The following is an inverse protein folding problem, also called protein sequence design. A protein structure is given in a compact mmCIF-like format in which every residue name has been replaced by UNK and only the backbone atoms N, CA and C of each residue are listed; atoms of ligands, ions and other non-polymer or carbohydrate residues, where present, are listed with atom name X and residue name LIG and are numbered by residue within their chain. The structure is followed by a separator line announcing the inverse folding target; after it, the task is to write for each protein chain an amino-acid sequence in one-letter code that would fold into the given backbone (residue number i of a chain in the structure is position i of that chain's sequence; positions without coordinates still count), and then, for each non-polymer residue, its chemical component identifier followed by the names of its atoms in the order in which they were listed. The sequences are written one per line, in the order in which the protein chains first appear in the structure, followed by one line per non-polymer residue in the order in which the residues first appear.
data_IF_004959638483
#
_entry.id   IF_004959638483
#
_cell.length_a   1.000
_cell.length_b   1.000
_cell.length_c   1.000
_cell.angle_alpha   90.00
_cell.angle_beta   90.00
_cell.angle_gamma   90.00
#
_symmetry.space_group_name_H-M   'P 1'
#
loop_
_entity.id
_entity.type
_entity.pdbx_description
1 polymer ?
#
# COMPACT_ATOMS: atom_id res chain seq x y z
N UNK A 1 -18.24 -8.42 -11.20
CA UNK A 1 -16.82 -8.38 -10.61
C UNK A 1 -16.11 -9.49 -10.32
N UNK A 2 -14.61 -8.77 -10.35
CA UNK A 2 -13.48 -9.47 -10.61
C UNK A 2 -12.70 -9.88 -9.33
N UNK A 3 -12.39 -11.22 -8.99
CA UNK A 3 -11.63 -11.28 -7.91
C UNK A 3 -10.37 -11.99 -8.36
N UNK A 4 -9.01 -11.62 -7.49
CA UNK A 4 -8.27 -12.33 -7.91
C UNK A 4 -7.40 -12.81 -6.49
N UNK A 5 -7.38 -13.98 -6.84
CA UNK A 5 -6.44 -14.69 -5.15
C UNK A 5 -5.19 -15.03 -5.95
N UNK A 6 -3.82 -14.33 -5.27
CA UNK A 6 -2.75 -14.11 -5.64
C UNK A 6 -1.69 -14.25 -5.00
N UNK A 7 -1.98 -15.18 -3.37
CA UNK A 7 -1.25 -15.89 -2.98
C UNK A 7 -1.71 -17.11 -2.91
N UNK A 8 -0.48 -17.96 -3.47
CA UNK A 8 -0.17 -19.73 -3.48
C UNK A 8 -0.72 -19.58 -4.67
N UNK A 9 -1.20 -20.77 -5.26
CA UNK A 9 -1.82 -21.09 -6.59
C UNK A 9 -2.62 -19.84 -6.89
N UNK A 10 -2.35 -19.38 -7.86
CA UNK A 10 -2.89 -17.97 -8.25
C UNK A 10 -4.39 -18.24 -8.95
N UNK A 11 -5.60 -17.69 -8.92
CA UNK A 11 -6.95 -17.97 -9.22
C UNK A 11 -7.78 -16.49 -9.65
N UNK A 12 -8.25 -16.58 -10.82
CA UNK A 12 -9.34 -15.86 -10.94
C UNK A 12 -10.85 -16.09 -11.19
N UNK A 13 -11.43 -15.35 -10.19
CA UNK A 13 -12.94 -15.23 -10.78
C UNK A 13 -13.69 -14.02 -10.73
N UNK A 14 -14.81 -14.35 -11.77
CA UNK A 14 -15.84 -13.57 -12.51
C UNK A 14 -17.15 -13.59 -11.56
N UNK A 15 -17.46 -12.76 -11.12
CA UNK A 15 -18.90 -12.97 -10.32
C UNK A 15 -18.32 -14.22 -9.68
N UNK A 16 -17.83 -14.94 -8.95
CA UNK A 16 -17.69 -16.09 -8.08
C UNK A 16 -17.55 -17.17 -8.78
N UNK A 17 -17.34 -17.06 -10.64
CA UNK A 17 -16.84 -18.36 -11.78
C UNK A 17 -15.31 -18.50 -11.22
N UNK A 18 -14.50 -19.50 -11.47
CA UNK A 18 -13.13 -19.69 -11.51
C UNK A 18 -13.21 -19.21 -13.25
N UNK A 19 -11.85 -18.46 -14.03
CA UNK A 19 -11.80 -19.10 -14.83
C UNK A 19 -10.32 -19.83 -15.18
N UNK A 20 -11.06 -20.73 -16.54
CA UNK A 20 -9.60 -21.93 -16.07
C UNK A 20 -8.75 -21.36 -17.27
N UNK A 21 -9.03 -20.47 -17.94
CA UNK A 21 -7.92 -20.49 -18.73
C UNK A 21 -8.44 -19.02 -19.56
N UNK A 22 -6.71 -18.40 -19.74
CA UNK A 22 -6.51 -17.23 -20.31
C UNK A 22 -5.84 -17.17 -21.65
N UNK A 23 -6.52 -16.39 -22.66
CA UNK A 23 -5.83 -16.64 -24.25
C UNK A 23 -4.66 -16.00 -24.22
N UNK A 24 -4.33 -15.26 -23.11
CA UNK A 24 -2.67 -14.82 -23.20
C UNK A 24 -1.36 -14.71 -21.47
N UNK A 25 -0.41 -15.57 -21.72
CA UNK A 25 0.16 -15.41 -20.81
C UNK A 25 0.71 -13.92 -20.26
N UNK A 26 1.07 -13.28 -21.32
CA UNK A 26 1.09 -11.89 -21.12
C UNK A 26 0.13 -10.21 -20.90
N UNK A 27 -0.85 -11.41 -20.96
CA UNK A 27 -2.04 -10.46 -21.20
C UNK A 27 -1.91 -10.71 -19.35
N UNK A 28 -2.21 -11.43 -18.82
CA UNK A 28 -2.45 -12.29 -17.61
C UNK A 28 -1.45 -11.70 -16.59
N UNK A 29 -0.44 -11.75 -16.90
CA UNK A 29 0.92 -10.74 -16.26
C UNK A 29 0.82 -9.35 -16.06
N UNK A 30 0.47 -8.84 -17.27
CA UNK A 30 -0.40 -7.42 -16.92
C UNK A 30 -1.17 -7.14 -16.22
N UNK A 31 -2.63 -7.85 -16.10
CA UNK A 31 -3.50 -7.55 -15.16
C UNK A 31 -2.91 -7.77 -13.40
N UNK A 32 -1.91 -8.80 -13.46
CA UNK A 32 -1.05 -8.77 -12.26
C UNK A 32 -0.68 -7.81 -11.90
N UNK A 33 0.18 -6.99 -12.57
CA UNK A 33 0.96 -6.19 -12.32
C UNK A 33 0.09 -4.91 -12.00
N UNK A 34 -0.64 -4.68 -12.90
CA UNK A 34 -1.99 -3.82 -12.84
C UNK A 34 -2.53 -3.83 -11.11
N UNK A 35 -2.78 -5.18 -11.20
CA UNK A 35 -3.65 -5.71 -9.70
C UNK A 35 -2.56 -5.10 -8.43
N UNK A 36 -1.26 -5.29 -8.81
CA UNK A 36 -0.11 -5.63 -7.77
C UNK A 36 -0.09 -3.75 -7.53
N UNK A 37 -0.02 -2.82 -8.02
CA UNK A 37 -0.14 -1.44 -7.85
C UNK A 37 -1.13 -1.07 -7.23
N UNK A 38 -1.10 0.44 -6.20
CA UNK A 38 -2.21 0.99 -5.79
C UNK A 38 -3.18 1.68 -6.43
N UNK A 39 -2.15 2.16 -7.46
CA UNK A 39 -2.53 3.08 -9.07
C UNK A 39 -3.24 2.54 -9.59
N UNK A 40 -4.98 3.01 -10.03
CA UNK A 40 -5.86 3.04 -11.00
C UNK A 40 -5.80 3.80 -12.86
N UNK A 41 -4.33 4.43 -12.40
CA UNK A 41 -3.84 4.92 -13.43
C UNK A 41 -2.27 4.26 -13.70
N UNK A 42 -1.83 3.64 -14.29
CA UNK A 42 -0.36 2.66 -14.52
C UNK A 42 0.47 3.50 -16.08
N UNK A 43 1.64 4.08 -15.62
CA UNK A 43 2.08 4.63 -16.99
C UNK A 43 2.42 3.58 -18.01
N UNK A 44 2.06 3.71 -19.15
CA UNK A 44 2.92 3.18 -20.59
C UNK A 44 4.37 2.87 -20.71
N UNK A 45 4.97 3.95 -19.97
CA UNK A 45 6.31 4.15 -20.14
C UNK A 45 6.55 2.93 -19.02
N UNK A 46 6.27 2.78 -18.20
CA UNK A 46 6.31 1.91 -16.64
C UNK A 46 6.28 0.33 -17.13
N UNK A 47 4.86 0.17 -17.49
CA UNK A 47 4.55 -0.87 -18.34
C UNK A 47 5.85 -1.59 -19.47
N UNK A 48 5.95 -0.30 -20.41
CA UNK A 48 7.22 -0.84 -21.37
C UNK A 48 8.35 -1.31 -20.56
N UNK A 49 8.57 -1.03 -19.83
CA UNK A 49 10.30 -1.18 -19.39
C UNK A 49 9.74 -2.58 -18.44
N UNK A 50 9.09 -3.17 -18.19
CA UNK A 50 8.54 -4.29 -17.55
C UNK A 50 8.67 -5.36 -18.45
N UNK A 51 7.69 -5.01 -19.70
CA UNK A 51 7.58 -6.08 -20.49
C UNK A 51 7.88 -5.92 -21.70
N UNK A 52 8.25 -4.93 -22.12
CA UNK A 52 8.67 -4.94 -23.75
C UNK A 52 9.84 -4.02 -23.72
N UNK A 53 11.12 -4.14 -22.47
CA UNK A 53 12.10 -3.56 -22.50
C UNK A 53 13.26 -4.06 -24.25
N UNK A 54 13.67 -2.33 -24.30
CA UNK A 54 14.22 -2.94 -26.24
C UNK A 54 13.84 -2.75 -27.16
N UNK A 55 11.74 -2.38 -27.02
CA UNK A 55 11.27 -1.90 -27.86
C UNK A 55 10.75 -0.79 -28.32
N UNK A 56 10.26 -0.56 -29.49
CA UNK A 56 10.07 0.90 -29.59
C UNK A 56 8.35 1.23 -29.72
N UNK A 57 8.23 2.71 -29.58
CA UNK A 57 6.82 2.96 -28.79
C UNK A 57 5.70 2.37 -29.59
N UNK A 58 5.85 2.59 -31.04
CA UNK A 58 4.77 2.08 -31.92
C UNK A 58 4.43 1.04 -31.57
N UNK A 59 5.53 -0.18 -31.20
CA UNK A 59 5.75 -1.23 -31.47
C UNK A 59 4.98 -1.98 -29.84
N UNK A 60 4.90 -1.26 -28.97
CA UNK A 60 4.46 -1.51 -27.53
C UNK A 60 2.80 -1.20 -27.40
N UNK A 61 2.80 -0.01 -28.17
CA UNK A 61 1.23 0.40 -28.06
C UNK A 61 0.45 -0.58 -28.45
N UNK A 62 0.82 -1.13 -29.62
CA UNK A 62 0.17 -1.92 -30.56
C UNK A 62 -0.07 -3.23 -29.56
N UNK A 63 0.81 -3.47 -29.34
CA UNK A 63 0.99 -4.87 -28.58
C UNK A 63 0.00 -4.80 -27.14
N UNK A 64 0.43 -3.52 -26.60
CA UNK A 64 -0.33 -3.58 -24.75
C UNK A 64 -1.89 -3.18 -25.13
N UNK A 65 -2.44 -2.58 -26.56
CA UNK A 65 -4.22 -2.55 -27.14
C UNK A 65 -4.39 -3.88 -26.91
N UNK A 66 -3.69 -5.23 -27.60
CA UNK A 66 -3.96 -6.29 -27.96
C UNK A 66 -3.54 -6.95 -26.55
N UNK A 67 -3.47 -7.02 -25.70
CA UNK A 67 -2.88 -7.40 -24.37
C UNK A 67 -4.18 -7.33 -23.37
N UNK A 68 -5.02 -5.83 -23.12
CA UNK A 68 -5.59 -5.62 -22.77
C UNK A 68 -6.84 -5.72 -23.34
N UNK A 69 -6.58 -5.64 -24.36
CA UNK A 69 -8.26 -6.60 -25.10
C UNK A 69 -8.21 -8.23 -24.74
N UNK A 70 -7.21 -9.39 -25.14
CA UNK A 70 -7.26 -10.13 -24.31
C UNK A 70 -7.96 -10.10 -22.88
N UNK A 71 -7.52 -9.68 -22.16
CA UNK A 71 -7.78 -9.80 -20.68
C UNK A 71 -9.35 -9.28 -20.20
N UNK A 72 -9.96 -8.12 -21.09
CA UNK A 72 -11.06 -7.78 -21.12
C UNK A 72 -11.90 -9.10 -22.08
N UNK A 73 -11.57 -9.52 -23.31
CA UNK A 73 -12.40 -10.87 -23.83
C UNK A 73 -12.62 -12.14 -22.50
N UNK A 74 -11.44 -12.75 -21.67
CA UNK A 74 -11.26 -13.24 -21.45
C UNK A 74 -11.77 -13.21 -19.86
N UNK A 75 -11.95 -11.97 -19.35
CA UNK A 75 -13.12 -11.88 -18.16
C UNK A 75 -14.35 -11.54 -18.46
N UNK A 76 -14.44 -11.25 -19.33
CA UNK A 76 -15.99 -10.10 -20.17
C UNK A 76 -16.41 -8.77 -19.26
N UNK A 77 -15.28 -8.24 -19.48
CA UNK A 77 -15.56 -6.62 -18.81
C UNK A 77 -15.54 -5.74 -20.02
N UNK A 78 -16.11 -5.38 -19.98
CA UNK A 78 -16.14 -3.33 -20.56
C UNK A 78 -14.52 -2.58 -20.93
N UNK A 79 -14.53 -2.08 -21.94
CA UNK A 79 -13.31 -1.02 -22.21
C UNK A 79 -13.36 0.09 -21.00
N UNK A 80 -14.28 0.37 -20.46
CA UNK A 80 -14.52 1.33 -19.22
C UNK A 80 -13.96 1.10 -18.53
N UNK A 81 -13.75 0.02 -18.01
CA UNK A 81 -13.41 -0.61 -16.64
C UNK A 81 -11.63 -0.77 -16.78
N UNK A 82 -11.35 -0.99 -18.06
CA UNK A 82 -9.74 -1.10 -18.57
C UNK A 82 -9.45 -1.23 -19.90
N UNK A 83 -8.80 0.03 -19.95
CA UNK A 83 -8.38 0.96 -21.15
C UNK A 83 -7.21 1.34 -20.91
N UNK A 84 -6.41 1.78 -22.81
CA UNK A 84 -4.83 2.35 -23.03
C UNK A 84 -5.90 4.06 -22.79
N UNK A 85 -5.23 4.82 -21.81
CA UNK A 85 -4.93 6.35 -22.64
C UNK A 85 -4.11 6.81 -23.13
N UNK A 86 -3.39 8.01 -23.14
CA UNK A 86 -2.54 8.70 -23.65
C UNK A 86 -1.18 8.13 -23.23
N UNK A 87 -0.98 8.44 -22.09
CA UNK A 87 0.35 7.88 -21.01
C UNK A 87 0.12 7.03 -20.24
N UNK A 88 -1.12 6.41 -20.40
CA UNK A 88 -1.40 5.38 -18.76
C UNK A 88 -2.36 4.21 -19.44
N UNK A 89 -2.70 3.08 -18.83
CA UNK A 89 -3.57 2.04 -18.70
C UNK A 89 -4.32 2.50 -17.48
N UNK A 90 -5.46 2.62 -17.26
CA UNK A 90 -6.21 2.77 -16.16
C UNK A 90 -7.44 1.55 -16.26
N UNK A 91 -7.08 1.00 -14.96
CA UNK A 91 -7.97 -0.02 -14.20
C UNK A 91 -8.95 0.60 -13.15
N UNK A 92 -10.43 -0.20 -12.94
CA UNK A 92 -11.31 -0.07 -12.26
C UNK A 92 -10.99 -0.94 -11.10
N UNK A 93 -10.42 -0.49 -10.21
CA UNK A 93 -10.06 -0.91 -8.93
C UNK A 93 -11.83 -1.45 -7.76
N UNK A 94 -12.66 -0.76 -8.83
CA UNK A 94 -14.20 -0.89 -7.68
C UNK A 94 -14.50 -2.32 -8.58
N UNK A 95 -14.06 -2.73 -9.51
CA UNK A 95 -14.44 -4.08 -10.23
C UNK A 95 -13.62 -4.90 -10.08
N UNK A 96 -12.38 -4.65 -9.70
CA UNK A 96 -11.33 -5.39 -9.58
C UNK A 96 -11.01 -5.52 -8.01
N UNK A 97 -11.00 -6.58 -7.59
CA UNK A 97 -10.32 -6.59 -6.09
C UNK A 97 -9.47 -7.75 -6.07
N UNK A 98 -8.57 -7.76 -5.26
CA UNK A 98 -7.89 -9.28 -4.87
C UNK A 98 -7.09 -9.42 -3.64
N UNK A 99 -7.00 -10.55 -2.44
CA UNK A 99 -6.43 -10.92 -1.85
C UNK A 99 -5.16 -10.01 -1.16
N UNK A 100 -4.76 -9.66 -2.24
CA UNK A 100 -3.44 -8.62 -2.29
C UNK A 100 -3.94 -7.82 -2.34
N UNK A 101 -4.64 -6.96 -2.23
CA UNK A 101 -5.26 -5.39 -2.05
C UNK A 101 -5.48 -5.32 -0.70
N UNK A 102 -6.24 -6.51 -0.39
CA UNK A 102 -7.03 -7.07 1.02
C UNK A 102 -5.89 -7.17 2.19
N UNK A 103 -4.92 -8.00 2.12
CA UNK A 103 -3.64 -7.91 2.52
C UNK A 103 -2.88 -6.12 2.76
N UNK A 104 -2.52 -5.83 1.77
CA UNK A 104 -2.19 -4.42 1.84
C UNK A 104 -2.77 -3.82 3.31
N UNK A 105 -4.29 -3.44 2.41
CA UNK A 105 -5.18 -2.43 3.30
C UNK A 105 -5.28 -3.08 5.10
N UNK A 106 -5.33 -4.28 4.96
CA UNK A 106 -5.29 -5.31 6.42
C UNK A 106 -4.01 -4.61 7.10
N UNK A 107 -2.95 -4.66 6.73
CA UNK A 107 -1.74 -4.13 7.15
C UNK A 107 -1.61 -2.72 7.31
N UNK A 108 -2.54 -1.88 6.89
CA UNK A 108 -2.22 -0.67 7.36
C UNK A 108 -3.69 -0.53 8.44
N UNK A 109 -4.72 -1.25 8.52
CA UNK A 109 -5.23 -1.54 9.89
C UNK A 109 -4.85 -1.13 11.36
N UNK A 110 -5.71 -1.22 12.74
CA UNK A 110 -4.81 -1.68 13.90
C UNK A 110 -4.81 -2.76 13.73
N UNK A 111 -3.75 -3.22 13.98
CA UNK A 111 -3.10 -4.46 14.17
C UNK A 111 -3.65 -5.49 15.25
N UNK A 112 -4.13 -4.82 15.94
CA UNK A 112 -5.33 -5.95 17.43
C UNK A 112 -6.54 -6.08 16.93
N UNK A 113 -6.82 -5.50 15.93
CA UNK A 113 -8.39 -6.18 14.64
C UNK A 113 -7.88 -7.04 13.45
N UNK A 114 -6.56 -7.06 13.41
CA UNK A 114 -6.02 -8.18 12.22
C UNK A 114 -6.71 -9.48 12.46
N UNK A 115 -7.51 -10.48 11.57
CA UNK A 115 -7.17 -11.71 12.18
C UNK A 115 -6.27 -12.23 11.85
N UNK A 116 -5.77 -12.80 12.79
CA UNK A 116 -4.10 -12.98 12.77
C UNK A 116 -3.70 -14.42 11.80
N UNK A 117 -5.09 -15.20 11.41
CA UNK A 117 -5.13 -16.31 10.67
C UNK A 117 -4.68 -16.16 9.36
N UNK A 118 -5.48 -15.25 8.85
CA UNK A 118 -5.99 -14.63 6.98
C UNK A 118 -4.40 -14.46 6.63
N UNK A 119 -3.96 -13.51 7.58
CA UNK A 119 -2.83 -12.65 7.45
C UNK A 119 -1.22 -14.02 7.89
N UNK A 120 -1.20 -14.90 8.50
CA UNK A 120 -0.59 -15.89 8.54
C UNK A 120 -0.84 -16.71 7.28
N UNK A 121 -1.88 -17.08 6.69
CA UNK A 121 -1.76 -17.47 5.94
C UNK A 121 -1.51 -17.20 4.62
N UNK A 122 -1.75 -16.08 4.52
CA UNK A 122 -0.94 -15.37 3.37
C UNK A 122 0.90 -15.12 3.38
N UNK A 123 1.14 -15.07 5.02
CA UNK A 123 2.66 -14.80 5.00
C UNK A 123 3.18 -15.99 4.92
N UNK A 124 2.44 -17.07 4.84
CA UNK A 124 3.05 -18.99 4.54
C UNK A 124 2.74 -19.12 3.14
N UNK A 125 2.26 -17.96 2.07
CA UNK A 125 1.85 -18.26 0.92
C UNK A 125 3.02 -17.68 0.16
N UNK A 126 3.41 -18.00 -1.31
CA UNK A 126 3.93 -17.36 -2.09
C UNK A 126 2.68 -16.30 -2.77
N UNK A 127 3.77 -15.14 -3.35
CA UNK A 127 2.72 -14.09 -3.97
C UNK A 127 3.12 -14.83 -5.80
N UNK A 128 2.04 -15.11 -6.41
CA UNK A 128 2.00 -15.48 -7.49
C UNK A 128 2.93 -16.56 -7.98
N UNK A 129 2.44 -17.62 -7.00
CA UNK A 129 3.64 -18.70 -6.90
C UNK A 129 3.53 -19.55 -8.60
N UNK A 130 4.54 -20.53 -8.96
CA UNK A 130 5.15 -20.74 -10.10
C UNK A 130 5.21 -19.37 -11.19
N UNK A 131 5.45 -18.36 -11.48
CA UNK A 131 5.55 -17.09 -12.01
C UNK A 131 7.55 -16.71 -11.33
N UNK A 132 7.94 -16.21 -12.20
CA UNK A 132 9.84 -15.79 -11.76
C UNK A 132 9.91 -14.42 -12.91
N UNK A 133 9.14 -13.56 -12.84
CA UNK A 133 9.67 -12.60 -13.87
C UNK A 133 9.86 -11.31 -12.45
N UNK A 134 10.94 -11.36 -13.10
CA UNK A 134 11.72 -9.94 -12.29
C UNK A 134 10.94 -8.97 -11.47
N UNK A 135 9.87 -8.71 -12.41
CA UNK A 135 9.20 -7.17 -11.00
C UNK A 135 8.21 -8.04 -10.20
N UNK A 136 8.00 -9.23 -10.58
CA UNK A 136 7.19 -9.73 -9.44
C UNK A 136 8.16 -10.13 -7.88
N UNK A 137 9.23 -10.37 -7.71
CA UNK A 137 10.66 -10.45 -6.87
C UNK A 137 10.58 -9.29 -5.73
N UNK A 138 10.38 -7.96 -6.02
CA UNK A 138 10.17 -6.71 -5.69
C UNK A 138 9.00 -7.04 -4.93
N UNK A 139 8.05 -7.11 -5.34
CA UNK A 139 6.47 -7.35 -4.61
C UNK A 139 6.44 -8.73 -3.35
N UNK A 140 7.01 -9.42 -3.96
CA UNK A 140 7.47 -10.51 -3.04
C UNK A 140 8.52 -10.33 -1.85
N UNK A 141 9.16 -9.41 -1.82
CA UNK A 141 10.14 -8.68 -1.54
C UNK A 141 9.13 -7.91 -0.63
N UNK A 142 8.78 -7.29 -0.79
CA UNK A 142 7.50 -6.19 0.13
C UNK A 142 6.75 -7.08 0.95
N UNK A 143 6.18 -8.33 0.30
CA UNK A 143 5.52 -9.06 1.07
C UNK A 143 6.07 -9.78 2.12
N UNK A 144 7.23 -10.24 1.91
CA UNK A 144 8.46 -11.05 2.91
C UNK A 144 8.17 -10.07 4.00
N UNK A 145 8.89 -8.60 3.70
CA UNK A 145 9.28 -7.69 4.93
C UNK A 145 7.53 -6.93 5.37
N UNK A 146 6.67 -7.10 4.99
CA UNK A 146 5.14 -7.06 5.39
C UNK A 146 5.09 -8.22 6.90
N UNK A 147 5.24 -9.30 6.51
CA UNK A 147 4.85 -10.87 7.00
C UNK A 147 6.19 -10.48 8.19
N UNK A 148 7.12 -10.78 7.97
CA UNK A 148 8.15 -10.74 9.08
C UNK A 148 7.72 -9.67 10.32
N UNK A 149 7.60 -8.39 10.06
CA UNK A 149 6.94 -7.43 10.65
C UNK A 149 5.80 -7.96 11.51
N UNK A 150 4.89 -8.09 10.89
CA UNK A 150 3.89 -8.79 11.55
C UNK A 150 4.15 -9.77 12.85
N UNK A 151 4.68 -10.99 12.20
CA UNK A 151 5.42 -11.98 13.29
C UNK A 151 5.70 -11.25 14.30
N UNK A 152 7.13 -10.26 13.61
CA UNK A 152 8.13 -9.39 15.23
C UNK A 152 6.91 -8.87 16.03
N UNK A 153 5.88 -7.84 15.62
CA UNK A 153 4.49 -7.09 16.26
C UNK A 153 3.74 -8.38 17.39
N UNK A 154 3.34 -9.23 16.49
CA UNK A 154 2.32 -10.29 17.07
C UNK A 154 3.45 -11.14 18.35
N UNK A 155 4.75 -11.13 18.45
CA UNK A 155 5.54 -11.77 19.59
C UNK A 155 5.71 -10.77 20.41
N UNK A 156 5.91 -9.38 19.75
CA UNK A 156 6.30 -8.39 20.95
C UNK A 156 4.78 -8.27 22.01
N UNK A 157 4.92 -9.03 22.72
CA UNK A 157 3.61 -9.16 23.88
C UNK A 157 4.51 -8.70 24.91
N UNK A 158 4.30 -7.40 25.64
CA UNK A 158 4.31 -6.48 26.74
C UNK A 158 5.94 -5.69 27.30
N UNK A 159 5.72 -4.68 27.00
CA UNK A 159 6.98 -4.24 27.32
C UNK A 159 7.48 -2.69 26.58
N UNK A 160 7.63 -2.60 25.22
CA UNK A 160 7.11 -1.87 24.15
C UNK A 160 6.38 -1.03 23.80
N UNK A 161 6.77 0.19 23.19
CA UNK A 161 6.02 1.29 22.89
C UNK A 161 5.22 0.67 21.64
N UNK A 162 3.97 -0.14 21.38
CA UNK A 162 3.49 -0.41 20.46
C UNK A 162 3.19 0.68 18.95
N UNK A 163 2.57 2.18 19.66
CA UNK A 163 2.66 2.75 18.35
C UNK A 163 3.94 3.06 18.34
N UNK A 164 5.05 2.92 18.94
CA UNK A 164 6.51 3.35 17.74
C UNK A 164 6.48 2.46 16.90
N UNK A 165 6.56 1.28 17.26
CA UNK A 165 6.57 -0.18 16.14
C UNK A 165 5.33 0.24 14.88
N UNK A 166 4.37 0.74 15.61
CA UNK A 166 3.17 0.74 13.95
C UNK A 166 3.54 1.98 13.26
N UNK A 167 3.85 2.89 13.71
CA UNK A 167 3.97 4.12 13.32
C UNK A 167 5.38 3.77 12.47
N UNK A 168 6.29 3.77 13.09
CA UNK A 168 7.48 2.57 12.37
C UNK A 168 7.12 2.16 10.69
N UNK A 169 6.61 1.14 11.10
CA UNK A 169 6.12 -0.22 9.93
C UNK A 169 5.36 0.75 8.52
N UNK A 170 4.56 2.32 9.52
CA UNK A 170 3.76 2.78 8.18
C UNK A 170 4.73 3.40 7.34
N UNK A 171 5.66 4.09 8.25
CA UNK A 171 6.40 4.93 7.07
C UNK A 171 7.34 4.38 6.66
N UNK A 172 7.71 3.23 6.70
CA UNK A 172 8.43 2.26 5.77
C UNK A 172 7.90 1.40 4.72
N UNK A 173 6.55 1.53 5.25
CA UNK A 173 5.24 0.87 3.92
C UNK A 173 5.64 1.88 2.62
N UNK A 174 5.05 3.82 3.81
CA UNK A 174 5.22 4.71 2.69
C UNK A 174 6.46 4.66 1.61
N UNK A 175 7.75 4.33 2.09
CA UNK A 175 8.70 4.68 1.84
C UNK A 175 8.90 3.59 0.33
N UNK A 176 8.62 2.20 1.24
CA UNK A 176 8.25 1.03 0.04
C UNK A 176 7.31 1.30 -1.11
N UNK A 177 6.16 1.52 -1.17
CA UNK A 177 5.31 2.20 -2.57
C UNK A 177 5.30 3.26 -2.81
N UNK A 178 5.89 4.20 -2.56
CA UNK A 178 6.36 5.79 -2.95
C UNK A 178 4.53 6.16 -2.59
N UNK A 179 3.66 5.97 -1.75
CA UNK A 179 2.66 6.63 -1.51
C UNK A 179 2.73 6.88 -0.21
N UNK A 180 2.41 8.41 -0.33
CA UNK A 180 2.09 8.98 1.32
C UNK A 180 0.82 9.36 2.04
N UNK A 181 0.55 8.13 2.17
CA UNK A 181 -0.23 7.86 3.33
C UNK A 181 -0.53 8.69 4.62
N UNK A 182 0.40 8.59 5.07
CA UNK A 182 0.38 9.77 6.25
C UNK A 182 1.47 10.69 6.59
N UNK A 183 0.70 11.63 7.01
CA UNK A 183 1.88 12.74 7.33
C UNK A 183 2.26 12.71 8.46
N UNK A 184 3.98 12.73 8.74
CA UNK A 184 4.10 12.88 9.93
C UNK A 184 4.47 14.00 10.56
N UNK A 185 4.30 14.53 11.55
CA UNK A 185 4.18 15.28 12.73
C UNK A 185 4.90 15.27 13.88
N UNK A 186 5.46 16.09 14.51
CA UNK A 186 6.38 16.21 15.88
C UNK A 186 6.16 17.08 16.07
N UNK A 187 5.68 17.29 17.78
CA UNK A 187 5.24 18.36 18.72
C UNK A 187 5.66 18.30 20.15
N UNK A 188 7.04 19.63 20.24
CA UNK A 188 7.46 19.08 21.37
C UNK A 188 6.38 19.62 22.95
N UNK A 189 6.52 18.34 23.66
CA UNK A 189 5.76 18.37 25.28
C UNK A 189 5.85 19.64 25.76
N UNK A 190 6.86 20.25 25.65
CA UNK A 190 7.70 21.87 26.09
C UNK A 190 6.48 22.71 26.27
N UNK A 191 6.01 22.86 24.51
CA UNK A 191 5.25 23.77 24.14
C UNK A 191 3.44 23.67 23.86
N UNK A 192 3.51 22.81 24.70
CA UNK A 192 1.83 22.63 24.77
C UNK A 192 1.25 21.71 26.00
N UNK A 193 0.16 22.92 26.81
CA UNK A 193 -0.72 22.96 27.88
C UNK A 193 -1.71 21.54 27.49
N UNK A 194 -1.89 21.97 26.44
CA UNK A 194 -3.81 21.52 25.68
C UNK A 194 -3.50 19.93 25.57
N UNK A 195 -2.24 19.60 25.36
CA UNK A 195 -2.15 18.10 24.38
C UNK A 195 -2.65 16.93 25.35
N UNK A 196 -3.51 17.09 27.13
CA UNK A 196 -3.27 15.67 28.05
C UNK A 196 -4.77 15.37 27.57
N UNK A 197 -5.73 15.86 26.18
CA UNK A 197 -6.35 15.50 25.55
C UNK A 197 -6.49 15.27 24.37
N UNK A 198 -5.55 14.60 23.86
CA UNK A 198 -5.46 14.79 22.33
C UNK A 198 -6.61 13.70 21.59
N UNK A 199 -7.33 14.31 21.00
CA UNK A 199 -8.67 13.60 20.47
C UNK A 199 -8.08 13.14 19.19
N UNK A 200 -6.92 12.47 18.94
CA UNK A 200 -7.07 12.11 17.46
C UNK A 200 -8.14 11.33 16.68
N UNK A 201 -8.55 11.13 15.15
CA UNK A 201 -9.09 10.68 14.63
C UNK A 201 -8.50 8.67 14.34
N UNK A 202 -9.56 8.14 14.40
CA UNK A 202 -9.20 6.21 14.69
C UNK A 202 -7.89 5.77 13.78
N UNK A 203 -7.46 6.22 12.36
CA UNK A 203 -6.63 6.09 11.70
C UNK A 203 -5.44 7.00 11.62
N UNK A 204 -5.46 7.91 13.11
CA UNK A 204 -4.05 8.48 13.10
C UNK A 204 -3.55 8.17 14.11
N UNK A 205 -2.11 8.06 14.11
CA UNK A 205 -1.23 7.30 15.01
C UNK A 205 -0.52 8.41 16.11
N UNK A 206 -0.47 8.18 17.92
CA UNK A 206 0.45 8.48 18.56
C UNK A 206 1.29 7.88 19.05
N UNK A 207 2.44 8.35 19.13
CA UNK A 207 3.84 8.04 19.61
C UNK A 207 3.91 9.27 20.99
N UNK A 208 4.40 8.97 22.00
CA UNK A 208 4.58 9.74 23.40
C UNK A 208 5.96 9.08 23.77
N UNK A 209 6.38 10.20 23.48
CA UNK A 209 8.07 10.20 24.50
C UNK A 209 7.97 11.02 25.73
N UNK A 210 9.41 11.17 26.22
CA UNK A 210 9.21 11.86 27.24
C UNK A 210 9.07 13.59 27.19
N UNK A 211 9.64 14.17 26.01
CA UNK A 211 10.05 15.35 25.44
C UNK A 211 8.87 15.65 24.04
N UNK A 212 8.07 14.94 23.68
CA UNK A 212 7.64 15.02 22.20
C UNK A 212 6.81 14.12 22.22
N UNK A 213 5.52 14.48 21.28
CA UNK A 213 4.34 13.65 20.86
C UNK A 213 4.99 13.60 19.50
N UNK A 214 5.25 12.28 18.38
CA UNK A 214 5.05 12.09 16.95
C UNK A 214 3.29 11.68 16.91
N UNK A 215 2.97 12.29 15.70
CA UNK A 215 1.92 12.36 15.25
C UNK A 215 1.87 11.72 13.65
N UNK A 216 1.35 10.85 13.68
CA UNK A 216 0.96 10.46 12.16
C UNK A 216 -0.10 10.20 11.86
N UNK A 217 -0.36 11.28 10.94
CA UNK A 217 -1.80 11.84 10.51
C UNK A 217 -2.30 11.24 9.19
N UNK A 218 -3.27 10.57 8.88
CA UNK A 218 -4.07 9.63 7.99
C UNK A 218 -4.65 10.79 6.99
N UNK A 219 -3.79 10.85 5.57
CA UNK A 219 -4.02 12.16 4.44
C UNK A 219 -5.26 11.84 4.05
N UNK A 220 -5.44 10.40 4.01
CA UNK A 220 -7.29 10.26 2.75
C UNK A 220 -6.90 10.55 1.20
N UNK A 221 -7.80 11.36 0.75
CA UNK A 221 -7.97 12.47 -0.50
C UNK A 221 -7.30 13.76 -0.45
N UNK A 222 -7.17 14.17 0.95
CA UNK A 222 -6.84 15.67 1.16
C UNK A 222 -5.74 15.92 0.76
N UNK A 223 -5.34 17.08 0.62
CA UNK A 223 -4.05 17.81 0.17
C UNK A 223 -3.04 17.44 1.68
N UNK A 224 -1.89 17.66 1.91
CA UNK A 224 -1.14 17.85 2.39
C UNK A 224 -1.60 18.92 4.06
N UNK A 225 -1.57 20.13 3.01
CA UNK A 225 -2.04 21.15 4.15
C UNK A 225 -2.88 21.28 4.74
N UNK A 226 -3.92 21.23 3.84
CA UNK A 226 -5.46 20.98 4.83
C UNK A 226 -5.68 19.80 6.14
N UNK A 227 -4.80 18.81 5.55
CA UNK A 227 -4.66 17.55 6.37
C UNK A 227 -4.22 18.68 7.97
N UNK A 228 -3.48 19.03 7.61
CA UNK A 228 -2.46 19.20 9.04
C UNK A 228 -2.97 20.81 9.44
N UNK A 229 -3.40 21.72 8.49
CA UNK A 229 -3.98 22.83 9.04
C UNK A 229 -5.49 22.15 9.67
N UNK A 230 -6.26 21.31 8.84
CA UNK A 230 -7.53 20.82 10.13
C UNK A 230 -7.27 20.10 11.04
N UNK A 231 -5.86 19.74 11.23
CA UNK A 231 -5.54 19.00 12.70
C UNK A 231 -5.40 19.62 13.86
N UNK A 232 -4.21 20.78 13.45
CA UNK A 232 -3.87 22.30 13.86
C UNK A 232 -5.11 23.23 14.66
N UNK A 233 -6.48 22.68 13.81
CA UNK A 233 -7.14 23.69 14.06
C UNK A 233 -8.30 23.01 15.08
N UNK A 234 -8.34 21.67 15.25
CA UNK A 234 -8.73 20.79 16.11
C UNK A 234 -8.47 20.51 17.73
N UNK A 235 -6.67 21.15 17.50
CA UNK A 235 -6.21 20.82 19.26
C UNK A 235 -5.42 22.46 19.53
N UNK A 236 -6.07 23.64 18.90
CA UNK A 236 -5.91 24.38 19.44
C UNK A 236 -4.41 24.70 19.45
N UNK A 237 -3.38 24.44 18.47
CA UNK A 237 -2.03 24.23 18.47
C UNK A 237 -2.08 25.82 16.97
N UNK A 238 -0.62 25.73 17.07
CA UNK A 238 -0.15 27.23 15.61
C UNK A 238 0.94 25.98 14.92
N UNK A 239 0.67 26.83 13.79
CA UNK A 239 1.57 26.16 12.91
C UNK A 239 2.95 25.80 12.89
N UNK A 240 3.62 26.70 13.87
CA UNK A 240 5.12 27.23 14.22
C UNK A 240 5.74 26.15 15.52
N UNK A 241 4.57 25.81 16.12
CA UNK A 241 4.48 24.98 16.95
C UNK A 241 4.73 23.21 16.29
N UNK A 242 4.46 23.01 15.10
CA UNK A 242 4.76 21.31 14.63
C UNK A 242 5.82 21.61 13.98
N UNK A 243 6.95 20.59 13.87
CA UNK A 243 7.27 19.79 13.16
C UNK A 243 7.48 19.06 12.38
N UNK A 244 7.27 19.01 10.76
CA UNK A 244 7.26 18.45 9.57
C UNK A 244 8.48 17.25 9.44
N UNK A 245 9.06 16.24 9.82
CA UNK A 245 10.28 15.96 9.74
C UNK A 245 10.02 15.14 8.47
N UNK A 246 11.41 14.77 7.72
CA UNK A 246 11.34 13.69 6.80
C UNK A 246 11.04 12.53 7.45
N UNK A 247 10.20 11.13 6.21
CA UNK A 247 9.89 10.02 6.65
C UNK A 247 11.33 9.07 7.41
N UNK A 248 12.65 9.64 6.36
CA UNK A 248 13.87 8.81 6.67
C UNK A 248 14.37 8.73 7.94
N UNK A 249 14.24 10.70 8.40
CA UNK A 249 14.82 11.35 9.75
C UNK A 249 13.63 10.79 11.24
N UNK A 250 12.94 10.92 10.96
CA UNK A 250 11.83 10.17 12.03
C UNK A 250 11.63 8.47 11.94
N UNK A 251 11.93 7.71 10.78
CA UNK A 251 12.20 6.50 11.10
C UNK A 251 13.63 5.92 12.09
N UNK A 252 14.68 6.31 11.79
CA UNK A 252 15.63 6.60 13.09
C UNK A 252 15.10 6.84 14.29
N UNK A 253 14.40 7.71 14.83
CA UNK A 253 13.68 8.34 15.50
C UNK A 253 13.23 7.06 16.18
N UNK A 254 12.31 6.86 15.90
CA UNK A 254 11.45 5.38 15.89
C UNK A 254 12.17 4.25 16.59
N UNK A 255 13.20 3.76 15.46
CA UNK A 255 14.09 2.71 15.80
C UNK A 255 14.36 3.08 17.03
N UNK A 256 15.19 4.23 17.37
CA UNK A 256 15.70 4.20 18.86
C UNK A 256 15.01 4.50 19.64
N UNK A 257 13.36 4.93 19.53
CA UNK A 257 12.46 4.51 20.51
C UNK A 257 12.10 3.28 21.10
N UNK A 258 12.62 2.20 19.88
CA UNK A 258 11.99 0.65 19.80
C UNK A 258 13.08 -0.28 20.48
N UNK A 259 14.40 0.67 20.51
CA UNK A 259 15.87 -0.40 21.12
C UNK A 259 15.88 0.17 22.50
N UNK A 260 15.42 1.36 23.00
CA UNK A 260 15.70 1.55 24.66
C UNK A 260 14.64 1.45 25.26
#
# INVERSE_FOLDING_TARGET
MVYVKMFGDWEIFVDGKKIEKFTSKKALKILFYLLLTDASRVSIKELADVFWDGFDEKYIRKNLNVQLYYVRKDLGIDEKHLRSEREYVYIDKKIFQSDYQGFINSSKDDLNKISTDKIKEICNSELLKGLDDKWIYNFRKITSKICEKIQKLSETRRGLNQNALRAKFLLEQQLLTRERYFLPLVIKTSDCVSLKKLKVRKGDIIVETQHEKIILLERGTKSEKEVIEGFVNRIDLKMDEIEIPEDTCLLKKLEDLINN
#
